data_IF_195106282463
#
_entry.id   IF_195106282463
#
_cell.length_a   1.000
_cell.length_b   1.000
_cell.length_c   1.000
_cell.angle_alpha   90.00
_cell.angle_beta   90.00
_cell.angle_gamma   90.00
#
_symmetry.space_group_name_H-M   'P 1'
#
loop_
_entity.id
_entity.type
_entity.pdbx_description
1 polymer ?
#
# COMPACT_ATOMS: atom_id res chain seq x y z
N UNK A 1 -61.19 7.07 -10.78
CA UNK A 1 -60.19 6.20 -10.16
C UNK A 1 -60.26 5.51 -9.15
N UNK A 2 -60.29 3.85 -9.09
CA UNK A 2 -60.85 3.35 -7.42
C UNK A 2 -59.60 3.69 -6.83
N UNK A 3 -59.83 4.24 -5.09
CA UNK A 3 -58.48 4.34 -4.72
C UNK A 3 -57.57 3.44 -3.86
N UNK A 4 -58.37 2.14 -4.20
CA UNK A 4 -57.73 0.59 -3.75
C UNK A 4 -56.35 0.61 -5.37
N UNK A 5 -57.22 0.70 -6.37
CA UNK A 5 -55.64 0.47 -7.43
C UNK A 5 -54.68 1.65 -7.23
N UNK A 6 -55.16 3.34 -7.19
CA UNK A 6 -53.54 3.68 -6.72
C UNK A 6 -52.97 3.65 -5.72
N UNK A 7 -53.74 2.99 -4.69
CA UNK A 7 -52.73 2.63 -3.00
C UNK A 7 -51.94 1.23 -3.79
N UNK A 8 -52.60 0.19 -4.61
CA UNK A 8 -51.79 -1.41 -4.92
C UNK A 8 -50.27 -0.07 -5.89
N UNK A 9 -51.21 0.79 -6.78
CA UNK A 9 -49.94 0.92 -7.95
C UNK A 9 -48.65 1.68 -7.09
N UNK A 10 -49.10 2.39 -6.39
CA UNK A 10 -47.79 2.97 -5.12
C UNK A 10 -47.01 1.92 -4.43
N UNK A 11 -47.33 1.38 -3.95
CA UNK A 11 -47.22 0.38 -2.81
C UNK A 11 -45.94 -0.89 -4.07
N UNK A 12 -46.63 -0.77 -5.12
CA UNK A 12 -45.54 -2.02 -6.33
C UNK A 12 -44.23 -0.82 -6.54
N UNK A 13 -44.74 1.12 -7.02
CA UNK A 13 -43.55 1.43 -7.64
C UNK A 13 -43.18 1.49 -5.75
N UNK A 14 -43.02 1.51 -4.49
CA UNK A 14 -42.22 1.08 -3.44
C UNK A 14 -41.12 -0.49 -3.51
N UNK A 15 -41.98 -1.07 -3.59
CA UNK A 15 -41.21 -2.38 -3.72
C UNK A 15 -40.29 -2.25 -5.06
N UNK A 16 -40.28 -2.12 -6.19
CA UNK A 16 -39.45 -1.44 -7.24
C UNK A 16 -38.05 -1.32 -6.67
N UNK A 17 -38.60 -0.05 -6.05
CA UNK A 17 -37.22 1.07 -5.84
C UNK A 17 -36.47 0.04 -4.93
N UNK A 18 -36.77 -0.21 -3.36
CA UNK A 18 -36.15 -1.21 -2.46
C UNK A 18 -35.43 -2.41 -3.27
N UNK A 19 -36.10 -2.85 -4.07
CA UNK A 19 -35.27 -4.06 -4.95
C UNK A 19 -33.86 -4.02 -5.83
N UNK A 20 -34.04 -2.52 -6.44
CA UNK A 20 -32.97 -1.75 -6.89
C UNK A 20 -31.59 -0.86 -6.58
N UNK A 21 -32.62 -0.75 -5.07
CA UNK A 21 -31.70 -0.64 -3.87
C UNK A 21 -30.61 -1.18 -2.96
N UNK A 22 -30.63 -2.92 -3.29
CA UNK A 22 -30.47 -4.05 -2.92
C UNK A 22 -29.14 -4.83 -3.47
N UNK A 23 -29.31 -4.10 -4.82
CA UNK A 23 -28.76 -4.85 -6.59
C UNK A 23 -26.84 -4.23 -6.17
N UNK A 24 -27.03 -2.83 -5.22
CA UNK A 24 -25.99 -2.19 -5.44
C UNK A 24 -25.05 -2.81 -4.20
N UNK A 25 -25.49 -3.57 -3.28
CA UNK A 25 -24.46 -3.51 -2.25
C UNK A 25 -23.27 -5.14 -2.44
N UNK A 26 -23.00 -5.67 -3.09
CA UNK A 26 -22.23 -6.78 -3.49
C UNK A 26 -21.43 -6.28 -4.66
N UNK A 27 -21.04 -5.12 -5.20
CA UNK A 27 -19.58 -4.93 -5.82
C UNK A 27 -18.38 -5.18 -4.92
N UNK A 28 -17.90 -6.41 -5.90
CA UNK A 28 -16.88 -7.39 -5.24
C UNK A 28 -16.04 -6.17 -4.86
N UNK A 29 -15.38 -5.90 -3.74
CA UNK A 29 -14.16 -4.56 -3.41
C UNK A 29 -12.93 -5.43 -4.11
N UNK A 30 -12.58 -4.46 -4.85
CA UNK A 30 -11.24 -5.20 -5.26
C UNK A 30 -9.85 -5.09 -4.18
N UNK A 31 -9.30 -6.26 -4.58
CA UNK A 31 -8.04 -7.00 -3.55
C UNK A 31 -7.05 -6.74 -4.63
N UNK A 32 -6.34 -5.96 -4.12
CA UNK A 32 -5.05 -5.69 -4.70
C UNK A 32 -4.03 -7.13 -4.76
N UNK A 33 -3.71 -7.78 -3.68
CA UNK A 33 -3.58 -9.01 -2.98
C UNK A 33 -3.97 -10.45 -4.62
N UNK A 34 -5.14 -10.02 -4.94
CA UNK A 34 -5.78 -11.38 -5.28
C UNK A 34 -6.91 -10.41 -7.01
N UNK A 35 -5.99 -9.80 -7.23
CA UNK A 35 -6.52 -9.36 -8.72
C UNK A 35 -7.34 -10.59 -9.85
N UNK A 36 -8.45 -9.92 -10.17
CA UNK A 36 -9.97 -10.87 -10.98
C UNK A 36 -8.84 -10.60 -12.75
N UNK A 37 -9.26 -12.06 -13.03
CA UNK A 37 -8.24 -12.54 -14.25
C UNK A 37 -7.20 -13.21 -14.80
N UNK A 38 -7.40 -13.63 -15.59
CA UNK A 38 -6.30 -14.26 -16.60
C UNK A 38 -4.63 -13.65 -16.07
N UNK A 39 -3.47 -14.53 -15.68
CA UNK A 39 -2.17 -13.78 -15.79
C UNK A 39 -1.71 -15.16 -15.90
N UNK A 40 -0.28 -14.59 -16.41
CA UNK A 40 0.73 -15.35 -16.76
C UNK A 40 2.07 -14.81 -15.74
N UNK A 41 2.58 -15.97 -14.99
CA UNK A 41 3.82 -15.66 -14.74
C UNK A 41 5.03 -15.92 -15.39
N UNK A 42 6.06 -14.99 -15.22
CA UNK A 42 6.79 -14.85 -16.11
C UNK A 42 8.00 -14.38 -15.46
N UNK A 43 8.98 -15.74 -15.56
CA UNK A 43 10.29 -15.39 -15.22
C UNK A 43 11.65 -14.86 -15.68
N UNK A 44 12.57 -13.97 -15.36
CA UNK A 44 13.42 -13.33 -16.04
C UNK A 44 14.57 -13.29 -15.22
N UNK A 45 15.92 -12.90 -15.92
CA UNK A 45 17.14 -12.51 -15.05
C UNK A 45 17.49 -11.30 -15.58
N UNK A 46 17.61 -10.33 -14.34
CA UNK A 46 18.08 -8.59 -14.76
C UNK A 46 19.50 -8.37 -13.91
N UNK A 47 20.14 -7.67 -14.33
CA UNK A 47 21.47 -6.60 -13.72
C UNK A 47 21.43 -5.33 -13.66
N UNK A 48 20.38 -4.89 -13.96
CA UNK A 48 20.05 -3.69 -13.82
C UNK A 48 18.85 -3.06 -13.50
N UNK A 49 18.67 -1.64 -13.36
CA UNK A 49 17.17 -1.60 -13.19
C UNK A 49 16.42 -0.12 -13.10
N UNK A 50 15.66 0.69 -13.56
CA UNK A 50 15.35 1.95 -13.83
C UNK A 50 14.35 2.23 -12.60
N UNK A 51 14.43 3.50 -12.05
CA UNK A 51 13.77 4.33 -11.10
C UNK A 51 13.42 3.46 -9.39
N UNK A 52 14.58 3.12 -9.36
CA UNK A 52 15.15 1.75 -7.90
C UNK A 52 14.94 2.89 -6.87
N UNK A 53 14.50 3.02 -5.73
CA UNK A 53 14.78 3.64 -4.46
C UNK A 53 15.33 2.36 -3.84
N UNK A 54 16.66 3.24 -3.49
CA UNK A 54 17.49 2.47 -2.33
C UNK A 54 18.03 2.92 -1.33
N UNK A 55 18.45 2.17 -0.13
CA UNK A 55 19.11 2.36 1.22
C UNK A 55 20.05 1.26 1.50
N UNK A 56 20.68 2.00 2.14
CA UNK A 56 22.06 1.01 2.78
C UNK A 56 21.65 0.94 4.81
N UNK A 57 21.98 -0.52 4.84
CA UNK A 57 21.75 -0.71 6.05
C UNK A 57 22.76 0.64 7.22
N UNK A 58 22.30 0.61 8.23
CA UNK A 58 23.47 1.07 9.28
C UNK A 58 24.54 0.70 9.80
N UNK A 59 25.40 -0.26 9.45
CA UNK A 59 25.70 -1.31 9.79
C UNK A 59 26.49 -1.28 8.38
N UNK A 60 26.32 -0.51 6.78
CA UNK A 60 27.09 -0.52 5.89
C UNK A 60 27.08 -2.15 4.72
N UNK A 61 26.66 -3.02 5.21
CA UNK A 61 26.59 -4.10 4.84
C UNK A 61 25.82 -4.89 3.81
N UNK A 62 24.61 -4.05 3.66
CA UNK A 62 23.43 -4.30 3.10
C UNK A 62 22.87 -3.69 2.47
N UNK A 63 22.49 -3.40 1.17
CA UNK A 63 21.60 -2.79 0.37
C UNK A 63 20.27 -3.59 0.40
N UNK A 64 19.31 -2.48 1.05
CA UNK A 64 17.68 -2.87 0.06
C UNK A 64 17.30 -1.82 -0.99
N UNK A 65 16.92 -2.46 -1.85
CA UNK A 65 15.95 -1.98 -3.02
C UNK A 65 14.63 -2.24 -3.62
N UNK A 66 14.15 -1.30 -4.09
CA UNK A 66 13.17 -1.85 -5.32
C UNK A 66 13.08 -2.28 -6.47
N UNK A 67 12.53 -3.34 -6.88
CA UNK A 67 12.91 -3.39 -8.52
C UNK A 67 11.28 -4.59 -8.69
N UNK A 68 10.52 -3.60 -9.84
CA UNK A 68 9.80 -4.13 -10.59
C UNK A 68 8.29 -3.80 -9.56
N UNK A 69 8.38 -3.22 -8.50
CA UNK A 69 6.84 -3.15 -7.22
C UNK A 69 7.52 -4.59 -6.61
N UNK A 70 8.39 -4.62 -6.13
CA UNK A 70 8.96 -6.27 -5.14
C UNK A 70 10.38 -5.65 -4.05
N UNK A 71 10.25 -5.77 -2.84
CA UNK A 71 11.41 -5.26 -2.53
C UNK A 71 12.72 -6.57 -2.38
N UNK A 72 13.87 -6.20 -2.68
CA UNK A 72 15.36 -6.98 -2.62
C UNK A 72 15.81 -6.43 -1.84
N UNK A 73 16.72 -7.48 -1.24
CA UNK A 73 18.14 -7.07 -0.79
C UNK A 73 19.30 -7.78 -1.44
N UNK A 74 20.85 -6.90 -1.13
CA UNK A 74 21.68 -7.70 -1.49
C UNK A 74 23.20 -7.14 -0.55
N UNK A 75 24.15 -7.77 -0.52
CA UNK A 75 25.29 -7.47 0.26
C UNK A 75 26.09 -6.00 -0.79
N UNK A 76 26.33 -5.53 0.02
CA UNK A 76 26.98 -3.85 -0.36
C UNK A 76 28.40 -4.64 -1.52
N UNK A 77 29.31 -5.52 -0.79
CA UNK A 77 30.20 -6.38 -1.86
C UNK A 77 29.55 -6.89 -3.38
N UNK A 78 27.89 -6.82 -3.65
CA UNK A 78 28.00 -7.43 -4.77
C UNK A 78 27.14 -9.28 -4.43
N UNK A 79 26.95 -9.41 -5.80
CA UNK A 79 26.33 -10.39 -5.76
C UNK A 79 25.28 -11.36 -6.07
N UNK A 80 24.23 -11.81 -5.77
CA UNK A 80 22.67 -12.21 -6.03
C UNK A 80 21.68 -11.86 -4.97
N UNK A 81 20.80 -11.35 -5.20
CA UNK A 81 19.94 -9.96 -5.22
C UNK A 81 18.60 -11.37 -4.39
N UNK A 82 18.11 -10.92 -2.82
CA UNK A 82 17.08 -11.43 -2.44
C UNK A 82 15.85 -11.03 -2.31
N UNK A 83 14.89 -12.01 -2.88
CA UNK A 83 13.67 -11.19 -2.40
C UNK A 83 13.45 -11.43 -0.97
N UNK A 84 13.16 -10.10 -0.72
CA UNK A 84 12.08 -10.07 0.69
C UNK A 84 10.95 -10.16 0.93
N UNK A 85 10.40 -9.02 0.09
CA UNK A 85 8.85 -8.98 0.01
C UNK A 85 8.36 -9.13 -1.25
N UNK A 86 7.35 -9.49 -1.74
CA UNK A 86 6.67 -9.13 -3.11
C UNK A 86 5.24 -9.86 -2.89
N UNK A 87 5.12 -9.91 -4.67
CA UNK A 87 3.25 -10.20 -5.05
C UNK A 87 2.66 -8.98 -6.04
N UNK A 88 1.65 -9.51 -6.10
CA UNK A 88 0.43 -8.20 -7.08
C UNK A 88 0.65 -7.35 -5.98
N UNK A 89 0.81 -6.80 -4.86
CA UNK A 89 1.18 -5.35 -4.52
C UNK A 89 1.95 -4.13 -5.26
N UNK A 90 2.30 -3.14 -5.13
CA UNK A 90 3.41 -2.49 -5.61
C UNK A 90 3.61 -1.65 -4.32
N UNK A 91 5.13 -2.43 -4.06
CA UNK A 91 5.90 -1.87 -2.70
C UNK A 91 7.07 -1.25 -3.43
N UNK A 92 7.24 -0.22 -2.70
CA UNK A 92 8.78 0.33 -3.43
C UNK A 92 8.80 1.27 -1.91
N UNK A 93 10.12 1.86 -2.06
CA UNK A 93 10.44 2.97 -1.50
C UNK A 93 11.04 2.34 0.29
N UNK A 94 12.40 1.37 -0.17
CA UNK A 94 12.29 1.04 1.57
C UNK A 94 13.37 1.52 2.22
N UNK A 95 13.59 1.45 3.46
CA UNK A 95 14.28 2.49 3.97
C UNK A 95 14.56 1.63 5.78
N UNK A 96 15.74 1.10 5.60
CA UNK A 96 15.98 0.72 6.84
C UNK A 96 16.08 1.27 8.35
N UNK A 97 15.21 0.73 8.79
CA UNK A 97 15.41 1.37 10.73
C UNK A 97 16.36 1.95 11.14
N UNK A 98 16.82 2.90 12.05
CA UNK A 98 17.91 3.57 12.75
C UNK A 98 18.59 2.42 13.33
N UNK A 99 18.13 1.36 14.07
CA UNK A 99 18.79 0.05 14.37
C UNK A 99 19.38 -0.72 13.23
N UNK A 100 18.92 -0.73 12.09
CA UNK A 100 19.36 -1.57 11.03
C UNK A 100 18.12 -3.51 11.21
N UNK A 101 17.05 -2.93 12.48
CA UNK A 101 16.55 -4.71 12.59
C UNK A 101 14.77 -4.29 11.22
N UNK A 102 14.81 -3.55 11.27
CA UNK A 102 13.38 -3.14 10.53
C UNK A 102 13.53 -2.74 9.21
N UNK A 103 12.91 -2.74 8.16
CA UNK A 103 12.62 -1.87 7.03
C UNK A 103 11.12 -1.31 6.81
N UNK A 104 10.94 -0.05 6.47
CA UNK A 104 9.59 0.23 5.73
C UNK A 104 10.14 0.53 5.03
N UNK A 105 8.51 0.53 4.15
CA UNK A 105 8.22 0.51 2.76
C UNK A 105 6.79 1.24 2.36
N UNK A 106 6.96 1.67 1.16
CA UNK A 106 5.13 1.76 0.44
C UNK A 106 4.68 0.66 0.15
N UNK A 107 3.46 0.30 0.09
CA UNK A 107 2.73 -1.20 0.31
C UNK A 107 1.19 0.21 -0.72
N UNK A 108 0.73 -0.69 -1.38
CA UNK A 108 -0.67 -0.41 -1.86
C UNK A 108 -1.84 -2.06 -1.36
N UNK A 109 -0.92 -2.80 -0.85
CA UNK A 109 -1.34 -4.41 0.05
C UNK A 109 -2.83 -4.44 0.43
N UNK A 110 -3.08 -2.80 0.93
CA UNK A 110 -4.17 -2.59 1.86
C UNK A 110 -5.50 -1.90 1.28
N UNK A 111 -5.27 -2.10 0.13
CA UNK A 111 -5.73 -1.11 -0.87
C UNK A 111 -5.59 0.69 -1.53
N UNK A 112 -4.46 1.08 -1.18
CA UNK A 112 -4.27 2.44 -1.42
C UNK A 112 -2.74 2.73 -0.64
N UNK A 113 -2.19 3.19 -1.65
CA UNK A 113 -0.94 3.50 -0.71
C UNK A 113 -0.36 3.78 0.79
N UNK A 114 0.18 3.30 1.19
CA UNK A 114 0.30 3.39 2.95
C UNK A 114 1.64 2.65 3.12
N UNK A 115 2.26 3.19 4.13
CA UNK A 115 3.36 2.89 5.55
C UNK A 115 3.40 1.53 5.79
N UNK A 116 4.20 0.77 5.70
CA UNK A 116 4.72 -0.81 5.85
C UNK A 116 5.61 -0.82 6.58
N UNK A 117 5.80 -1.71 7.54
CA UNK A 117 6.99 -2.18 7.64
C UNK A 117 7.10 -3.78 8.60
N UNK A 118 8.08 -4.04 7.80
CA UNK A 118 8.60 -5.63 8.08
C UNK A 118 9.75 -5.39 9.16
N UNK A 119 10.52 -6.64 9.34
CA UNK A 119 11.83 -7.08 9.85
C UNK A 119 12.76 -7.27 8.81
N UNK A 120 14.08 -7.15 8.90
CA UNK A 120 15.12 -6.95 7.86
C UNK A 120 15.44 -8.16 7.24
N UNK A 121 14.93 -9.21 7.90
CA UNK A 121 14.74 -10.54 7.03
C UNK A 121 13.50 -11.11 5.40
N UNK A 122 12.82 -9.71 5.50
CA UNK A 122 11.37 -9.64 4.76
C UNK A 122 10.37 -9.92 5.95
N UNK A 123 10.24 -10.71 6.60
CA UNK A 123 9.27 -11.32 7.80
C UNK A 123 8.09 -10.71 8.03
N UNK A 124 7.20 -11.00 8.88
CA UNK A 124 6.04 -9.75 9.44
C UNK A 124 6.06 -8.77 9.20
N UNK A 125 5.54 -8.62 7.56
CA UNK A 125 4.95 -7.24 7.34
C UNK A 125 4.41 -6.98 7.67
N UNK A 126 3.88 -5.78 8.06
CA UNK A 126 2.30 -5.11 8.74
C UNK A 126 2.47 -3.75 8.38
N UNK A 127 1.17 -3.02 8.34
CA UNK A 127 0.10 -2.23 7.70
C UNK A 127 0.76 -1.37 9.36
N UNK A 128 1.25 -0.11 8.80
CA UNK A 128 1.25 0.88 9.82
C UNK A 128 0.34 2.31 10.35
N UNK A 129 -0.22 2.80 8.38
CA UNK A 129 -0.68 4.02 8.31
C UNK A 129 -2.25 3.55 7.49
N UNK A 130 -3.19 3.51 7.24
CA UNK A 130 -4.78 3.51 7.14
C UNK A 130 -5.59 4.55 6.52
N UNK A 131 -4.54 4.79 5.70
CA UNK A 131 -5.14 5.78 4.99
C UNK A 131 -5.49 5.05 3.35
N UNK A 132 -7.20 5.89 3.26
CA UNK A 132 -8.25 5.35 2.63
C UNK A 132 -8.43 6.40 1.27
N UNK A 133 -7.94 7.39 1.42
CA UNK A 133 -8.00 8.74 0.45
C UNK A 133 -6.68 9.24 0.27
N UNK A 134 -6.42 9.91 1.28
CA UNK A 134 -4.99 10.73 0.98
C UNK A 134 -3.73 9.38 1.15
N UNK A 135 -3.07 9.01 -0.05
CA UNK A 135 -2.13 8.11 -0.06
C UNK A 135 -0.99 8.83 0.21
N UNK A 136 0.11 7.92 1.15
CA UNK A 136 0.86 8.48 1.62
C UNK A 136 2.58 7.82 0.79
N UNK A 137 3.56 8.33 0.70
CA UNK A 137 4.57 7.66 0.42
C UNK A 137 6.36 8.62 1.00
N UNK A 138 6.65 7.65 0.19
CA UNK A 138 8.67 8.38 0.71
C UNK A 138 8.29 8.27 2.22
N UNK A 139 8.19 7.60 2.96
CA UNK A 139 8.23 7.41 4.39
C UNK A 139 9.86 6.70 4.92
N UNK A 140 9.96 7.83 6.18
CA UNK A 140 11.59 7.95 6.61
C UNK A 140 11.57 7.39 8.18
N UNK A 141 12.28 7.15 8.75
CA UNK A 141 12.39 7.12 9.97
C UNK A 141 12.31 8.10 10.71
N UNK A 142 11.90 8.39 12.26
CA UNK A 142 13.18 9.29 12.94
C UNK A 142 14.25 8.52 13.67
N UNK A 143 15.09 9.70 14.01
CA UNK A 143 16.34 8.76 14.22
C UNK A 143 16.48 8.07 16.10
N UNK A 144 15.08 8.16 16.53
CA UNK A 144 14.94 6.73 17.65
C UNK A 144 14.28 5.59 17.37
N UNK A 145 13.92 6.03 16.48
CA UNK A 145 12.74 4.53 15.76
C UNK A 145 11.62 4.84 15.90
N UNK A 146 10.90 5.54 16.58
CA UNK A 146 9.99 5.11 17.49
C UNK A 146 8.80 5.63 16.29
N UNK A 147 9.28 6.80 15.17
CA UNK A 147 7.98 7.61 14.28
C UNK A 147 8.42 7.68 12.84
N UNK A 148 7.34 7.93 12.01
CA UNK A 148 7.85 7.91 10.44
C UNK A 148 7.04 9.05 9.92
N UNK A 149 7.87 9.64 9.62
CA UNK A 149 7.56 11.03 9.00
C UNK A 149 7.29 10.31 7.04
N UNK A 150 5.98 10.84 6.75
CA UNK A 150 5.86 10.28 5.72
C UNK A 150 5.08 11.53 4.51
N UNK A 151 5.25 11.52 3.67
CA UNK A 151 4.91 12.36 2.61
C UNK A 151 2.87 12.30 2.33
N UNK A 152 2.07 12.94 2.64
CA UNK A 152 0.73 12.44 2.23
C UNK A 152 -0.04 13.37 1.18
N UNK A 153 -0.35 13.41 -0.31
CA UNK A 153 -0.99 13.41 -0.95
C UNK A 153 -2.24 14.50 -0.56
N UNK A 154 -2.88 15.68 -1.50
CA UNK A 154 -3.92 16.16 -1.40
C UNK A 154 -4.66 15.41 -1.56
N UNK A 155 -4.51 14.62 -2.97
CA UNK A 155 -5.42 13.69 -3.22
C UNK A 155 -5.20 12.30 -3.49
N UNK A 156 -6.06 11.53 -3.67
CA UNK A 156 -6.43 9.62 -4.20
C UNK A 156 -5.49 9.37 -5.35
N UNK A 157 -4.36 9.90 -5.93
CA UNK A 157 -3.76 9.94 -6.84
C UNK A 157 -2.42 10.23 -6.42
N UNK A 158 -1.87 9.54 -6.66
CA UNK A 158 0.05 10.16 -7.10
C UNK A 158 0.87 10.88 -8.01
N UNK A 159 -0.33 12.08 -7.36
CA UNK A 159 -0.21 13.51 -8.37
C UNK A 159 1.20 14.47 -8.34
N UNK A 160 1.76 14.79 -8.96
CA UNK A 160 2.44 15.50 -9.06
C UNK A 160 2.70 16.68 -8.30
N UNK A 161 1.56 16.94 -7.47
CA UNK A 161 1.02 17.95 -6.66
C UNK A 161 2.01 18.29 -5.03
N UNK A 162 1.72 18.97 -4.70
CA UNK A 162 2.12 19.49 -3.40
C UNK A 162 1.43 18.58 -2.63
N UNK A 163 2.22 17.86 -1.28
CA UNK A 163 1.75 16.97 -0.14
C UNK A 163 1.99 17.23 0.96
N UNK A 164 1.72 17.03 1.97
CA UNK A 164 2.10 17.59 3.63
C UNK A 164 2.97 16.72 3.98
N UNK A 165 3.76 16.76 4.86
CA UNK A 165 4.66 15.88 6.09
C UNK A 165 3.56 15.98 7.39
N UNK A 166 3.72 14.57 7.44
CA UNK A 166 2.83 13.53 8.42
C UNK A 166 3.87 12.89 9.26
N UNK A 167 3.67 13.29 10.55
CA UNK A 167 4.43 12.02 11.50
C UNK A 167 3.69 11.04 12.01
N UNK A 168 3.82 9.66 11.84
CA UNK A 168 2.89 8.11 12.45
C UNK A 168 3.99 7.99 13.52
N UNK A 169 3.27 7.39 14.29
CA UNK A 169 3.82 6.49 15.33
C UNK A 169 3.85 5.06 14.61
N UNK A 170 5.17 4.23 15.29
CA UNK A 170 5.14 2.79 14.69
C UNK A 170 4.18 1.87 15.21
N UNK A 171 3.99 2.22 15.51
CA UNK A 171 2.37 1.37 16.66
C UNK A 171 1.53 1.15 16.45
N UNK A 172 1.41 2.70 15.27
CA UNK A 172 0.10 2.95 14.40
C UNK A 172 -0.80 3.97 14.67
N UNK A 173 -2.16 4.03 14.55
CA UNK A 173 -2.87 5.28 15.29
C UNK A 173 -3.26 6.39 13.82
N UNK A 174 -3.49 7.62 14.13
CA UNK A 174 -3.39 8.42 13.24
C UNK A 174 -2.50 9.64 13.26
N UNK A 175 -2.17 9.92 12.08
CA UNK A 175 -1.04 11.10 11.84
C UNK A 175 -1.00 12.19 12.40
N UNK A 176 -0.19 12.93 12.79
CA UNK A 176 -0.31 14.35 13.00
C UNK A 176 0.61 15.17 11.94
N UNK A 177 -0.07 16.13 11.45
CA UNK A 177 0.59 16.89 10.51
C UNK A 177 1.62 17.99 10.93
#
# INVERSE_FOLDING_TARGET
MNCQKLIVAIVSLFIISFINAQEKKDAKKWNVNNPEGPYKEVSFIVNEGTWMNVDVSPDGKEIVFDLLGDIYSIPVAGGEAKLLHGGHAFEVQPRFSPDGMKILFTSDAGGGDNIWVMNRDGSEAKQITKESFRLLNNGVWSPDGEYIIARKHFTSTRSLGAGEMWLYHTGGGDGLQ
#
